data_IF_273029755329
#
_entry.id   IF_273029755329
#
_cell.length_a   1.000
_cell.length_b   1.000
_cell.length_c   1.000
_cell.angle_alpha   90.00
_cell.angle_beta   90.00
_cell.angle_gamma   90.00
#
_symmetry.space_group_name_H-M   'P 1'
#
loop_
_entity.id
_entity.type
_entity.pdbx_description
1 polymer ?
#
# COMPACT_ATOMS: atom_id res chain seq x y z
N UNK A 1 4.84 -3.59 14.12
CA UNK A 1 4.53 -4.15 12.41
C UNK A 1 3.88 -3.56 11.96
N UNK A 2 3.38 -2.71 11.18
CA UNK A 2 2.26 -2.06 10.65
C UNK A 2 2.49 -2.34 9.09
N UNK A 3 1.55 -1.95 7.90
CA UNK A 3 1.78 -2.26 6.70
C UNK A 3 1.89 -0.24 6.36
N UNK A 4 2.40 0.08 5.75
CA UNK A 4 2.93 1.70 4.94
C UNK A 4 2.90 1.32 3.42
N UNK A 5 2.41 2.46 2.96
CA UNK A 5 2.41 2.61 1.22
C UNK A 5 3.13 4.09 1.03
N UNK A 6 4.07 3.81 0.06
CA UNK A 6 4.73 5.65 -0.60
C UNK A 6 4.48 5.40 -1.90
N UNK A 7 3.74 6.48 -2.62
CA UNK A 7 3.70 6.86 -4.11
C UNK A 7 4.40 8.14 -4.06
N UNK A 8 5.20 7.78 -5.22
CA UNK A 8 6.71 8.21 -5.61
C UNK A 8 6.08 9.20 -7.28
N UNK A 9 5.53 10.30 -7.36
CA UNK A 9 5.38 11.15 -9.10
C UNK A 9 5.05 12.49 -8.81
N UNK A 10 5.65 13.23 -9.35
CA UNK A 10 4.75 14.68 -9.28
C UNK A 10 3.80 14.41 -10.11
N UNK A 11 3.66 13.66 -11.29
CA UNK A 11 2.56 13.61 -12.24
C UNK A 11 1.09 13.44 -11.12
N UNK A 12 1.20 12.69 -10.12
CA UNK A 12 0.39 12.70 -9.23
C UNK A 12 0.03 13.35 -8.70
N UNK A 13 0.98 14.17 -7.80
CA UNK A 13 0.69 15.38 -7.21
C UNK A 13 0.54 16.38 -7.68
N UNK A 14 0.17 16.49 -8.95
CA UNK A 14 0.11 17.65 -9.89
C UNK A 14 -1.32 17.36 -10.22
N UNK A 15 -2.10 16.28 -10.69
CA UNK A 15 -3.69 15.39 -10.49
C UNK A 15 -3.51 15.29 -12.19
N UNK A 16 -2.17 14.65 -12.71
CA UNK A 16 -2.24 14.65 -14.11
C UNK A 16 -2.18 13.29 -14.46
N UNK A 17 -2.05 12.40 -13.23
CA UNK A 17 -2.48 11.05 -13.23
C UNK A 17 -3.03 10.82 -11.78
N UNK A 18 -3.91 9.99 -12.40
CA UNK A 18 -4.56 9.71 -10.44
C UNK A 18 -4.18 8.35 -10.22
N UNK A 19 -3.99 8.24 -9.15
CA UNK A 19 -3.40 6.89 -8.08
C UNK A 19 -4.15 5.59 -8.15
N UNK A 20 -3.64 4.22 -8.30
CA UNK A 20 -4.01 3.53 -8.28
C UNK A 20 -3.78 2.44 -7.58
N UNK A 21 -2.51 2.84 -6.73
CA UNK A 21 -1.77 1.80 -5.92
C UNK A 21 -2.44 1.46 -4.79
N UNK A 22 -3.03 3.01 -3.56
CA UNK A 22 -3.51 2.74 -2.80
C UNK A 22 -4.41 2.09 -2.64
N UNK A 23 -5.16 2.41 -3.53
CA UNK A 23 -6.62 1.32 -3.78
C UNK A 23 -6.43 0.06 -3.68
N UNK A 24 -5.52 -0.10 -4.54
CA UNK A 24 -5.06 -1.90 -4.79
C UNK A 24 -4.51 -2.32 -3.89
N UNK A 25 -3.80 -2.05 -3.01
CA UNK A 25 -2.65 -2.60 -1.90
C UNK A 25 -3.71 -2.52 -1.24
N UNK A 26 -5.24 -1.72 -0.22
CA UNK A 26 -5.67 -1.38 0.53
C UNK A 26 -6.78 -3.17 0.23
N UNK A 27 -7.01 -2.93 -1.12
CA UNK A 27 -7.92 -4.39 -1.24
C UNK A 27 -7.26 -5.45 -1.11
N UNK A 28 -5.46 -5.71 -1.74
CA UNK A 28 -4.89 -6.80 -1.23
C UNK A 28 -4.81 -7.59 0.30
N UNK A 29 -4.36 -6.75 0.90
CA UNK A 29 -4.31 -6.49 2.71
C UNK A 29 -5.66 -7.27 2.89
N UNK A 30 -6.73 -6.33 2.69
CA UNK A 30 -8.02 -6.56 2.97
C UNK A 30 -8.32 -7.72 2.59
N UNK A 31 -7.93 -8.52 1.28
CA UNK A 31 -8.32 -9.98 1.22
C UNK A 31 -7.39 -10.90 1.74
N UNK A 32 -6.71 -10.75 2.20
CA UNK A 32 -5.75 -11.46 3.23
C UNK A 32 -5.92 -11.05 5.06
N UNK A 33 -6.90 -10.35 5.07
CA UNK A 33 -7.31 -10.15 6.42
C UNK A 33 -6.10 -9.00 7.35
N UNK A 34 -5.32 -8.40 6.13
CA UNK A 34 -4.99 -7.26 6.84
C UNK A 34 -5.28 -6.07 6.72
N UNK A 35 -4.52 -4.85 7.02
CA UNK A 35 -4.49 -3.62 6.98
C UNK A 35 -3.42 -2.86 6.70
N UNK A 36 -3.77 -1.72 5.90
CA UNK A 36 -3.10 -0.55 5.36
C UNK A 36 -2.89 0.58 6.35
N UNK A 37 -1.85 0.77 7.42
CA UNK A 37 -1.53 1.48 8.51
C UNK A 37 -1.67 3.29 8.22
N UNK A 38 -0.45 3.56 7.07
CA UNK A 38 -0.83 4.54 7.30
C UNK A 38 0.13 4.66 4.89
N UNK A 39 -0.51 6.04 4.69
CA UNK A 39 -0.05 6.32 3.02
C UNK A 39 0.84 7.77 3.02
N UNK A 40 1.84 7.48 2.04
CA UNK A 40 2.12 9.21 1.80
C UNK A 40 2.88 9.27 0.24
N UNK A 41 2.41 10.10 0.09
CA UNK A 41 2.53 10.68 -1.38
C UNK A 41 4.28 11.85 -1.26
N UNK A 42 4.41 11.07 -2.39
CA UNK A 42 6.33 11.95 -2.58
C UNK A 42 6.34 12.91 -3.65
N UNK A 43 6.92 13.57 -3.94
CA UNK A 43 6.86 14.38 -5.66
C UNK A 43 8.68 13.76 -5.48
N UNK A 44 9.30 13.99 -6.83
CA UNK A 44 10.45 13.70 -7.19
C UNK A 44 11.60 14.59 -7.21
N UNK A 45 11.21 15.05 -5.57
CA UNK A 45 12.64 16.07 -5.13
C UNK A 45 13.28 15.21 -4.18
N UNK A 46 15.11 14.80 -4.82
CA UNK A 46 15.56 13.65 -4.16
C UNK A 46 16.01 13.96 -2.79
N UNK A 47 15.82 14.78 -2.23
CA UNK A 47 15.99 15.28 -0.77
C UNK A 47 14.83 14.65 0.04
N UNK A 48 13.59 15.29 -0.49
CA UNK A 48 12.44 14.54 0.61
C UNK A 48 12.58 13.00 0.35
N UNK A 49 12.51 12.13 -1.00
CA UNK A 49 12.65 10.82 -0.80
C UNK A 49 13.32 10.39 0.06
N UNK A 50 14.79 11.06 0.02
CA UNK A 50 15.81 10.59 1.18
C UNK A 50 15.39 10.43 2.51
N UNK A 51 14.87 11.42 2.47
CA UNK A 51 14.42 12.22 4.18
C UNK A 51 13.26 10.77 4.61
N UNK A 52 12.24 10.26 3.69
CA UNK A 52 10.92 10.09 3.47
C UNK A 52 11.78 8.35 4.19
N UNK A 53 12.64 7.86 3.11
CA UNK A 53 12.87 6.60 3.23
C UNK A 53 13.90 6.24 4.29
N UNK A 54 14.62 7.41 5.06
CA UNK A 54 15.55 7.51 6.23
C UNK A 54 14.59 7.30 7.49
N UNK A 55 13.37 7.84 7.24
CA UNK A 55 12.51 7.51 8.43
C UNK A 55 11.35 6.45 8.22
N UNK A 56 11.36 6.07 7.44
CA UNK A 56 10.34 5.02 7.48
C UNK A 56 11.09 3.34 7.10
N UNK A 57 12.73 3.54 7.30
CA UNK A 57 13.59 2.25 7.17
C UNK A 57 14.43 2.23 8.63
N UNK A 58 13.74 3.44 9.45
CA UNK A 58 13.88 2.66 10.83
C UNK A 58 12.95 2.56 11.76
N UNK A 59 12.11 2.03 11.41
CA UNK A 59 11.05 1.43 11.75
C UNK A 59 10.98 -0.20 11.57
N UNK A 60 9.88 -0.78 11.96
CA UNK A 60 9.74 -2.18 11.85
C UNK A 60 8.90 -2.74 10.49
N UNK A 61 8.15 -1.69 9.72
CA UNK A 61 7.31 -1.79 8.91
C UNK A 61 7.58 -2.06 7.66
N UNK A 62 6.50 -3.00 7.44
CA UNK A 62 6.52 -3.55 5.90
C UNK A 62 5.85 -1.96 4.94
N UNK A 63 6.63 -1.97 4.11
CA UNK A 63 6.63 -0.62 3.19
C UNK A 63 6.67 -1.26 1.78
N UNK A 64 5.30 -0.45 0.98
CA UNK A 64 5.50 -0.85 -0.48
C UNK A 64 5.79 0.66 -0.64
N UNK A 65 6.89 1.23 -1.74
CA UNK A 65 7.48 2.64 -2.49
C UNK A 65 7.08 2.11 -3.82
N UNK A 66 5.98 2.87 -4.55
CA UNK A 66 5.60 2.95 -6.20
C UNK A 66 6.29 3.97 -6.77
N UNK A 67 6.52 3.59 -7.75
CA UNK A 67 7.28 5.43 -8.45
C UNK A 67 8.63 5.07 -8.43
N UNK A 68 8.98 5.80 -9.40
CA UNK A 68 10.70 6.46 -9.46
C UNK A 68 12.04 5.71 -9.24
N UNK A 69 11.61 4.19 -10.20
CA UNK A 69 12.57 3.39 -10.46
C UNK A 69 12.92 3.22 -11.64
N UNK A 70 12.12 3.66 -12.67
CA UNK A 70 12.80 3.73 -14.14
C UNK A 70 14.27 3.84 -14.12
N UNK A 71 14.49 4.70 -15.35
CA UNK A 71 15.68 5.02 -16.17
C UNK A 71 15.90 6.55 -16.69
N UNK A 72 14.44 7.23 -16.52
CA UNK A 72 14.22 8.83 -16.91
C UNK A 72 14.99 9.82 -16.09
N UNK A 73 15.20 10.54 -16.23
CA UNK A 73 16.20 12.09 -15.19
C UNK A 73 15.59 12.32 -13.76
N UNK A 74 13.92 12.21 -13.68
CA UNK A 74 12.95 12.27 -12.79
C UNK A 74 12.87 10.90 -11.73
N UNK A 75 14.06 9.79 -12.21
CA UNK A 75 13.49 8.31 -11.39
C UNK A 75 14.75 8.52 -10.41
N UNK A 76 14.64 8.90 -9.29
CA UNK A 76 15.59 8.88 -8.20
C UNK A 76 15.40 7.92 -7.37
N UNK A 77 14.30 7.01 -6.76
CA UNK A 77 14.17 6.12 -6.11
C UNK A 77 14.96 5.63 -5.43
N UNK A 78 15.87 4.50 -6.31
CA UNK A 78 17.59 3.53 -6.64
C UNK A 78 18.06 4.49 -5.67
N UNK A 79 18.39 5.78 -6.20
CA UNK A 79 19.60 6.69 -5.16
C UNK A 79 19.38 6.98 -4.35
N UNK A 80 17.92 7.28 -3.81
CA UNK A 80 17.46 7.75 -2.63
C UNK A 80 17.39 6.54 -1.74
N UNK A 81 16.75 5.32 -2.22
CA UNK A 81 17.03 3.81 -1.74
C UNK A 81 18.60 3.90 -0.71
N UNK A 82 19.39 4.03 -1.54
CA UNK A 82 21.00 3.54 -1.51
C UNK A 82 21.34 4.43 -0.42
N UNK A 83 20.93 5.89 -0.63
CA UNK A 83 21.77 7.34 0.42
C UNK A 83 21.43 6.92 1.26
N UNK A 84 19.52 6.64 2.05
CA UNK A 84 19.03 6.85 3.06
C UNK A 84 19.72 5.04 3.76
N UNK A 85 20.13 4.26 3.52
CA UNK A 85 20.65 2.66 4.09
C UNK A 85 22.08 3.34 3.95
N UNK A 86 22.53 4.22 3.58
CA UNK A 86 24.24 4.27 3.47
C UNK A 86 24.76 3.31 2.88
N UNK A 87 24.40 2.94 1.70
CA UNK A 87 25.07 1.79 1.26
C UNK A 87 25.28 2.48 -0.35
N UNK A 88 26.08 1.75 -1.41
CA UNK A 88 26.63 1.88 -2.63
C UNK A 88 25.15 1.46 -3.90
N UNK A 89 25.04 2.03 -4.70
CA UNK A 89 24.12 1.44 -5.45
C UNK A 89 24.90 0.91 -6.61
N UNK A 90 24.40 -0.34 -6.73
CA UNK A 90 25.35 -1.05 -7.43
C UNK A 90 24.26 -1.70 -8.55
N UNK A 91 24.75 -2.37 -9.78
CA UNK A 91 24.47 -3.61 -10.61
C UNK A 91 24.60 -4.68 -10.00
N UNK A 92 23.26 -5.66 -9.69
CA UNK A 92 22.69 -6.37 -9.25
C UNK A 92 22.83 -7.62 -10.20
N UNK A 93 23.19 -8.67 -9.92
CA UNK A 93 23.94 -9.60 -10.80
C UNK A 93 22.51 -10.35 -11.39
N UNK A 94 21.30 -10.81 -10.97
CA UNK A 94 20.37 -11.44 -11.21
C UNK A 94 19.52 -9.94 -12.52
N UNK A 95 19.19 -8.95 -11.82
CA UNK A 95 18.75 -7.88 -12.22
C UNK A 95 19.17 -7.51 -13.88
N UNK A 96 20.78 -7.58 -13.84
CA UNK A 96 21.22 -8.07 -15.22
C UNK A 96 21.28 -8.86 -16.41
N UNK A 97 20.69 -10.11 -15.43
CA UNK A 97 20.44 -11.11 -16.72
C UNK A 97 18.95 -10.87 -17.20
N UNK A 98 17.99 -10.45 -16.07
CA UNK A 98 16.84 -10.07 -16.26
C UNK A 98 16.45 -9.39 -17.63
N UNK A 99 17.31 -8.10 -17.40
CA UNK A 99 17.05 -7.11 -18.27
C UNK A 99 17.90 -7.22 -19.48
N UNK A 100 18.53 -8.72 -19.45
CA UNK A 100 19.33 -8.89 -20.61
C UNK A 100 18.14 -9.77 -21.59
N UNK A 101 17.81 -10.75 -20.72
CA UNK A 101 16.67 -11.52 -21.46
C UNK A 101 15.49 -10.67 -21.57
N UNK A 102 15.40 -9.58 -20.97
CA UNK A 102 14.54 -8.30 -22.05
C UNK A 102 14.74 -8.19 -23.11
N UNK A 103 15.71 -7.58 -23.52
CA UNK A 103 16.54 -6.87 -24.22
C UNK A 103 16.51 -8.45 -25.41
N UNK A 104 16.79 -9.34 -25.43
CA UNK A 104 16.94 -10.62 -26.45
C UNK A 104 15.18 -10.48 -26.84
N UNK A 105 14.31 -10.64 -25.81
CA UNK A 105 12.89 -10.75 -26.14
C UNK A 105 12.10 -9.73 -27.16
N UNK A 106 12.89 -8.39 -27.10
CA UNK A 106 12.62 -7.20 -27.57
C UNK A 106 13.31 -7.38 -28.82
N UNK A 107 14.49 -7.63 -28.80
CA UNK A 107 15.53 -7.98 -30.47
C UNK A 107 14.52 -9.15 -31.24
N UNK A 108 14.28 -10.27 -30.67
CA UNK A 108 13.12 -11.22 -31.05
C UNK A 108 11.98 -10.88 -32.09
N UNK A 109 11.38 -9.84 -30.97
CA UNK A 109 10.19 -9.48 -31.40
C UNK A 109 10.07 -8.35 -32.52
N UNK A 110 11.09 -7.53 -32.82
CA UNK A 110 11.58 -6.50 -33.77
C UNK A 110 12.42 -7.35 -34.75
N UNK A 111 12.78 -8.84 -35.06
CA UNK A 111 13.49 -9.27 -35.65
C UNK A 111 15.11 -9.09 -35.90
N UNK A 112 15.72 -8.39 -34.84
CA UNK A 112 16.82 -7.98 -35.02
C UNK A 112 17.98 -8.92 -34.44
N UNK A 113 19.04 -8.74 -34.24
CA UNK A 113 20.10 -9.55 -33.12
C UNK A 113 20.18 -8.11 -32.25
N UNK A 114 20.44 -9.28 -30.64
CA UNK A 114 20.35 -8.29 -29.47
C UNK A 114 21.78 -7.68 -29.75
N UNK A 115 21.78 -6.20 -29.50
CA UNK A 115 23.38 -6.09 -29.32
C UNK A 115 22.95 -5.35 -28.01
N UNK A 116 23.36 -5.86 -26.80
CA UNK A 116 23.58 -5.45 -25.55
C UNK A 116 24.54 -4.35 -25.07
N UNK A 117 25.05 -3.94 -26.40
CA UNK A 117 26.58 -3.03 -25.96
C UNK A 117 25.81 -1.37 -26.85
N UNK A 118 24.60 -1.43 -27.37
CA UNK A 118 24.12 -0.30 -27.96
C UNK A 118 23.52 0.86 -26.71
N UNK A 119 24.02 1.96 -26.71
CA UNK A 119 23.37 3.00 -25.87
C UNK A 119 22.19 2.63 -24.87
N UNK A 120 21.22 2.92 -25.65
CA UNK A 120 19.99 2.19 -24.91
C UNK A 120 19.67 1.22 -23.84
N UNK A 121 20.30 -0.18 -24.35
CA UNK A 121 20.58 -1.12 -23.45
C UNK A 121 21.30 -0.81 -22.92
N UNK A 122 22.34 -0.40 -23.09
CA UNK A 122 23.88 0.19 -21.63
C UNK A 122 22.55 1.18 -20.49
N UNK A 123 21.91 2.42 -21.42
CA UNK A 123 20.93 2.85 -20.01
C UNK A 123 19.90 2.38 -19.42
N UNK A 124 19.31 1.03 -19.99
CA UNK A 124 17.99 -0.12 -19.50
C UNK A 124 19.12 -0.52 -18.70
N UNK A 125 20.43 -1.33 -18.49
CA UNK A 125 20.89 -2.01 -17.48
C UNK A 125 21.15 -0.94 -16.20
N UNK A 126 21.03 0.07 -16.17
CA UNK A 126 21.05 0.88 -15.14
C UNK A 126 19.63 0.79 -14.36
N UNK A 127 18.76 0.24 -14.48
CA UNK A 127 17.32 -0.25 -13.85
C UNK A 127 17.41 -1.48 -13.45
N UNK A 128 18.78 -2.00 -13.19
CA UNK A 128 18.73 -2.73 -11.98
C UNK A 128 19.93 -2.69 -11.30
N UNK A 129 20.46 -0.88 -11.32
CA UNK A 129 21.20 -0.91 -9.87
C UNK A 129 20.68 -0.53 -9.17
N UNK A 130 20.88 -1.45 -7.93
CA UNK A 130 20.50 -1.09 -6.79
C UNK A 130 20.96 -1.23 -5.47
N UNK A 131 20.47 -0.60 -4.07
CA UNK A 131 21.37 -0.75 -3.01
C UNK A 131 22.07 -1.80 -2.77
N UNK A 132 23.17 -1.89 -2.36
CA UNK A 132 23.88 -3.15 -1.93
C UNK A 132 23.29 -4.05 -0.99
N UNK A 133 22.66 -5.06 -1.42
CA UNK A 133 22.28 -5.84 -0.81
C UNK A 133 20.88 -6.21 -0.48
N UNK A 134 20.19 -5.66 -1.85
CA UNK A 134 18.87 -5.45 -2.23
C UNK A 134 18.54 -6.98 -2.98
N UNK A 135 17.37 -7.57 -2.36
CA UNK A 135 16.29 -8.57 -3.36
C UNK A 135 16.02 -8.36 -4.33
N UNK A 136 15.71 -9.11 -5.15
CA UNK A 136 14.61 -9.31 -6.30
C UNK A 136 13.28 -8.76 -6.18
N UNK A 137 12.20 -8.51 -6.45
CA UNK A 137 11.69 -8.44 -6.45
C UNK A 137 10.89 -9.07 -8.19
N UNK A 138 10.59 -9.90 -8.50
CA UNK A 138 10.26 -10.50 -10.52
C UNK A 138 9.27 -9.58 -10.95
N UNK A 139 9.23 -9.82 -11.91
CA UNK A 139 8.10 -8.48 -13.09
C UNK A 139 7.89 -9.66 -14.00
N UNK A 140 6.79 -10.18 -14.08
CA UNK A 140 6.09 -10.83 -15.04
C UNK A 140 6.01 -10.42 -16.39
N UNK A 141 5.57 -8.80 -16.48
CA UNK A 141 5.23 -8.30 -17.72
C UNK A 141 6.38 -7.70 -18.60
N UNK A 142 7.13 -7.38 -17.61
CA UNK A 142 8.86 -6.87 -18.86
C UNK A 142 10.23 -7.25 -18.33
N UNK A 143 9.77 -8.46 -17.24
CA UNK A 143 11.17 -9.31 -17.20
C UNK A 143 12.25 -7.86 -16.15
N UNK A 144 11.75 -6.29 -16.26
CA UNK A 144 12.65 -5.36 -15.69
C UNK A 144 11.89 -5.41 -13.84
N UNK A 145 12.73 -6.07 -13.01
CA UNK A 145 12.65 -6.51 -11.72
C UNK A 145 12.77 -5.18 -10.75
N UNK A 146 11.70 -4.99 -9.82
CA UNK A 146 11.87 -4.34 -8.68
C UNK A 146 12.50 -4.77 -7.77
N UNK A 147 13.05 -3.68 -6.49
CA UNK A 147 13.84 -4.70 -5.37
C UNK A 147 13.22 -4.44 -3.72
N UNK A 148 14.05 -5.47 -2.68
CA UNK A 148 13.49 -4.76 -1.75
C UNK A 148 14.68 -5.00 -0.95
N UNK A 149 14.32 -4.03 -0.01
CA UNK A 149 15.85 -4.14 1.21
C UNK A 149 15.39 -4.20 2.92
N UNK A 150 15.89 -4.91 2.93
CA UNK A 150 15.85 -5.45 4.75
C UNK A 150 16.31 -4.82 5.30
N UNK A 151 15.87 -3.72 6.54
CA UNK A 151 16.51 -2.85 7.03
C UNK A 151 16.89 -3.64 8.82
N UNK A 152 17.49 -3.21 9.36
CA UNK A 152 18.07 -3.61 10.29
C UNK A 152 17.79 -3.94 11.95
N UNK A 153 16.39 -3.12 11.58
CA UNK A 153 15.52 -3.62 12.54
C UNK A 153 14.03 -4.17 12.54
N UNK A 154 14.16 -5.19 11.33
CA UNK A 154 13.29 -6.35 11.27
C UNK A 154 12.00 -5.87 10.49
N UNK A 155 12.26 -4.34 9.76
CA UNK A 155 11.41 -3.73 8.61
C UNK A 155 11.60 -4.24 7.20
N UNK A 156 10.85 -4.04 6.24
CA UNK A 156 11.11 -4.15 5.01
C UNK A 156 10.27 -3.10 3.68
N UNK A 157 11.29 -2.95 2.86
CA UNK A 157 10.91 -2.17 1.86
C UNK A 157 11.11 -2.74 0.53
N UNK A 158 10.22 -2.70 -0.34
CA UNK A 158 9.45 -3.55 -1.41
C UNK A 158 9.56 -2.26 -2.50
N UNK A 159 10.23 -2.02 -3.81
CA UNK A 159 10.16 -0.89 -4.56
C UNK A 159 9.88 -1.59 -5.83
N UNK A 160 8.60 -0.71 -6.21
CA UNK A 160 7.78 -0.81 -7.69
C UNK A 160 7.92 0.26 -8.12
N UNK A 161 7.89 -0.48 -10.02
CA UNK A 161 7.51 0.15 -10.61
C UNK A 161 5.77 1.26 -10.72
N UNK A 162 6.21 2.48 -11.19
CA UNK A 162 4.90 3.30 -11.40
C UNK A 162 3.81 2.84 -12.44
N UNK A 163 3.32 1.56 -12.49
CA UNK A 163 2.82 1.30 -13.29
C UNK A 163 1.80 0.32 -12.88
N UNK A 164 0.63 0.52 -12.57
CA UNK A 164 -0.33 -0.77 -11.86
C UNK A 164 -0.18 -2.15 -12.02
N UNK A 165 -0.04 -1.83 -13.32
CA UNK A 165 0.11 -3.47 -14.34
C UNK A 165 0.88 -4.32 -13.80
N UNK A 166 2.38 -3.29 -13.60
CA UNK A 166 3.45 -4.51 -12.99
C UNK A 166 3.38 -4.31 -11.34
N UNK A 167 2.84 -2.80 -10.72
CA UNK A 167 3.22 -2.98 -9.57
C UNK A 167 2.10 -4.32 -8.51
N UNK A 168 1.84 -4.09 -9.11
CA UNK A 168 -0.06 -5.47 -8.27
C UNK A 168 0.26 -6.62 -8.58
N UNK A 169 0.74 -7.49 -9.38
CA UNK A 169 1.46 -8.77 -9.52
C UNK A 169 2.38 -8.61 -8.54
N UNK A 170 3.44 -7.72 -8.21
CA UNK A 170 4.68 -7.94 -7.44
C UNK A 170 4.24 -7.69 -6.26
N UNK A 171 3.16 -7.06 -6.03
CA UNK A 171 2.48 -6.61 -4.04
C UNK A 171 2.41 -7.89 -4.20
N UNK A 172 1.10 -8.79 -5.00
CA UNK A 172 0.84 -9.71 -4.60
C UNK A 172 2.13 -11.02 -4.25
N UNK A 173 3.10 -10.75 -5.15
CA UNK A 173 4.10 -11.69 -4.66
C UNK A 173 4.77 -11.64 -3.61
N UNK A 174 5.23 -10.27 -3.41
CA UNK A 174 5.87 -10.24 -2.03
C UNK A 174 4.79 -10.44 -0.92
N UNK A 175 3.71 -10.16 -0.91
CA UNK A 175 3.03 -10.40 0.20
C UNK A 175 2.76 -12.29 0.34
N UNK A 176 2.52 -12.54 -0.82
CA UNK A 176 2.64 -14.37 -0.83
C UNK A 176 3.50 -15.12 -0.51
N UNK A 177 4.76 -14.69 -0.53
CA UNK A 177 6.17 -15.40 -0.51
C UNK A 177 6.69 -14.84 0.71
N UNK A 178 6.73 -13.48 1.16
CA UNK A 178 7.25 -13.09 2.20
C UNK A 178 6.77 -12.75 3.64
N UNK A 179 5.16 -12.65 3.31
CA UNK A 179 3.91 -12.25 4.24
C UNK A 179 2.53 -13.17 4.83
N UNK A 180 3.00 -14.62 3.95
CA UNK A 180 1.89 -15.30 4.30
C UNK A 180 2.01 -15.88 5.89
N UNK A 181 2.62 -16.13 6.71
CA UNK A 181 2.30 -15.75 8.15
C UNK A 181 1.40 -15.27 8.50
N UNK A 182 1.45 -13.67 8.22
CA UNK A 182 0.44 -13.24 9.09
C UNK A 182 -1.00 -12.96 8.40
N UNK A 183 -1.22 -13.79 7.24
CA UNK A 183 -2.85 -14.07 6.51
C UNK A 183 -3.54 -14.57 7.54
N UNK A 184 -4.85 -13.49 8.05
CA UNK A 184 -6.32 -14.43 9.01
C UNK A 184 -5.19 -14.49 9.74
N UNK A 185 -4.84 -14.25 10.74
CA UNK A 185 -3.95 -14.62 12.01
C UNK A 185 -4.69 -13.97 13.16
N UNK A 186 -5.83 -12.59 13.14
CA UNK A 186 -6.50 -12.21 13.69
C UNK A 186 -7.94 -12.42 13.13
N UNK A 187 -9.24 -13.04 13.10
CA UNK A 187 -10.33 -12.98 12.93
C UNK A 187 -10.91 -11.57 13.35
N UNK A 188 -11.19 -10.84 12.16
CA UNK A 188 -11.51 -9.41 12.20
C UNK A 188 -13.20 -9.40 11.90
N UNK A 189 -14.00 -8.65 12.34
CA UNK A 189 -15.20 -8.84 11.33
C UNK A 189 -15.63 -7.50 11.61
N UNK A 190 -16.64 -6.60 10.71
CA UNK A 190 -17.68 -5.23 11.17
C UNK A 190 -18.35 -5.18 10.90
N UNK A 191 -19.47 -4.72 11.67
CA UNK A 191 -20.90 -4.68 11.47
C UNK A 191 -21.51 -3.62 11.79
N UNK A 192 -22.24 -3.02 10.70
CA UNK A 192 -23.03 -1.80 10.74
C UNK A 192 -24.37 -1.51 10.39
N UNK A 193 -24.85 -0.31 11.02
CA UNK A 193 -26.12 -0.26 10.53
C UNK A 193 -26.55 1.56 9.79
N UNK A 194 -27.24 1.88 9.01
CA UNK A 194 -27.30 3.06 8.42
C UNK A 194 -28.43 3.75 9.31
N UNK A 195 -28.01 4.85 10.10
CA UNK A 195 -28.88 5.79 11.10
C UNK A 195 -29.42 6.91 10.03
N UNK A 196 -30.43 7.01 9.33
CA UNK A 196 -31.09 7.91 8.97
C UNK A 196 -31.41 9.22 9.52
N UNK A 197 -31.07 10.19 9.14
CA UNK A 197 -30.85 11.90 9.77
C UNK A 197 -30.06 12.21 10.99
N UNK A 198 -29.45 10.89 11.22
CA UNK A 198 -28.54 10.79 12.42
C UNK A 198 -27.44 12.04 12.89
N UNK A 199 -27.19 12.32 13.74
CA UNK A 199 -26.41 13.42 14.14
C UNK A 199 -25.33 12.87 15.14
N UNK A 200 -24.08 12.88 14.91
CA UNK A 200 -22.75 12.72 15.28
C UNK A 200 -22.80 12.51 16.78
N UNK A 201 -23.12 14.35 17.32
CA UNK A 201 -22.94 14.50 18.52
C UNK A 201 -23.91 13.85 19.14
N UNK A 202 -25.24 13.61 18.78
CA UNK A 202 -26.36 12.54 19.66
C UNK A 202 -25.55 11.26 19.97
N UNK A 203 -24.87 10.53 19.22
CA UNK A 203 -24.17 8.85 18.97
C UNK A 203 -23.07 8.89 19.46
N UNK A 204 -22.18 10.07 19.79
CA UNK A 204 -20.93 10.03 20.61
C UNK A 204 -20.80 9.74 21.61
N UNK A 205 -21.90 9.91 22.63
CA UNK A 205 -22.08 9.26 24.12
C UNK A 205 -22.07 7.46 24.24
N UNK A 206 -23.15 6.98 23.01
CA UNK A 206 -23.28 5.73 22.91
C UNK A 206 -21.83 4.97 22.23
N UNK A 207 -21.02 5.77 21.13
CA UNK A 207 -20.02 4.98 20.67
C UNK A 207 -18.83 5.19 22.35
N UNK A 208 -18.62 6.10 23.15
CA UNK A 208 -17.89 6.34 23.69
C UNK A 208 -17.83 4.97 24.89
N UNK A 209 -19.45 5.04 25.26
CA UNK A 209 -19.36 3.71 25.77
C UNK A 209 -19.58 2.45 25.47
N UNK A 210 -19.64 2.23 24.32
CA UNK A 210 -19.31 0.89 23.22
C UNK A 210 -18.09 0.47 23.80
N UNK A 211 -16.48 1.71 22.84
CA UNK A 211 -15.32 0.94 23.26
C UNK A 211 -14.87 1.11 24.57
N UNK A 212 -15.61 1.79 25.74
CA UNK A 212 -15.34 1.81 27.10
C UNK A 212 -15.72 0.22 27.93
N UNK A 213 -17.14 -0.14 27.03
CA UNK A 213 -17.40 -1.50 27.46
C UNK A 213 -17.10 -2.67 27.41
N UNK A 214 -16.28 -2.39 25.77
CA UNK A 214 -15.86 -3.56 25.17
C UNK A 214 -14.42 -3.29 24.80
N UNK A 215 -13.51 -3.51 25.25
CA UNK A 215 -12.43 -3.29 25.34
C UNK A 215 -11.75 -4.43 23.75
N UNK A 216 -11.30 -3.51 23.40
CA UNK A 216 -10.59 -4.40 22.07
C UNK A 216 -11.49 -4.24 20.61
N UNK A 217 -12.38 -3.55 20.46
CA UNK A 217 -13.33 -3.01 19.59
C UNK A 217 -12.73 -1.73 18.98
N UNK A 218 -13.59 -0.93 17.88
CA UNK A 218 -13.72 0.10 17.46
C UNK A 218 -14.46 0.57 16.90
N UNK A 219 -15.13 1.69 17.36
CA UNK A 219 -16.41 2.18 16.90
C UNK A 219 -16.03 3.16 15.63
N UNK A 220 -16.99 3.08 14.58
CA UNK A 220 -16.86 4.34 13.58
C UNK A 220 -18.14 4.86 13.21
N UNK A 221 -17.87 5.95 12.37
CA UNK A 221 -19.13 7.01 12.15
C UNK A 221 -18.80 7.14 10.88
N UNK A 222 -19.47 7.08 9.98
CA UNK A 222 -19.13 7.69 7.98
C UNK A 222 -20.38 8.59 7.84
N UNK A 223 -20.43 9.87 8.57
CA UNK A 223 -21.28 10.60 7.84
C UNK A 223 -21.72 10.78 6.47
N UNK A 224 -22.88 10.97 5.85
CA UNK A 224 -23.17 11.14 4.50
C UNK A 224 -24.20 12.59 4.69
N UNK A 225 -23.92 13.14 3.44
CA UNK A 225 -24.38 14.45 3.31
C UNK A 225 -25.91 14.42 2.72
N UNK A 226 -25.97 13.31 1.53
CA UNK A 226 -27.03 12.10 1.34
C UNK A 226 -26.66 12.91 -0.10
N UNK A 227 -27.05 12.77 -1.34
CA UNK A 227 -27.46 13.46 -2.93
C UNK A 227 -29.06 13.60 -2.84
N UNK A 228 -29.25 14.09 -3.70
CA UNK A 228 -30.46 14.40 -4.35
C UNK A 228 -31.96 12.92 -4.15
N UNK A 229 -31.56 11.91 -4.26
CA UNK A 229 -31.49 10.52 -4.36
C UNK A 229 -31.79 9.34 -2.90
N UNK A 230 -30.66 10.05 -1.96
CA UNK A 230 -30.34 9.16 -0.72
C UNK A 230 -30.34 10.25 0.12
N UNK A 231 -31.47 9.91 1.23
CA UNK A 231 -31.43 10.95 2.51
C UNK A 231 -30.03 10.99 3.03
N UNK A 232 -29.74 11.93 3.83
CA UNK A 232 -28.66 12.14 5.32
C UNK A 232 -28.52 10.92 5.85
N UNK A 233 -27.24 10.50 6.07
CA UNK A 233 -27.22 9.36 7.07
C UNK A 233 -26.10 8.96 7.91
N UNK A 234 -25.64 8.18 8.62
CA UNK A 234 -24.32 7.72 9.12
C UNK A 234 -24.49 6.38 9.53
N UNK A 235 -23.59 6.03 8.40
CA UNK A 235 -23.29 4.38 8.65
C UNK A 235 -22.33 4.26 10.23
N UNK A 236 -22.95 3.81 10.88
CA UNK A 236 -22.30 3.56 12.56
C UNK A 236 -21.92 2.45 12.75
N UNK A 237 -20.80 1.33 13.23
CA UNK A 237 -20.57 0.06 13.17
C UNK A 237 -19.42 0.35 14.67
N UNK A 238 -19.12 -1.24 14.31
CA UNK A 238 -18.18 -1.74 15.38
C UNK A 238 -17.44 -2.64 14.51
N UNK A 239 -16.19 -2.57 14.92
CA UNK A 239 -15.18 -3.86 14.55
C UNK A 239 -14.44 -4.08 15.49
N UNK A 240 -13.91 -5.72 15.01
CA UNK A 240 -13.22 -6.13 15.77
C UNK A 240 -12.84 -7.86 16.05
N UNK A 241 -12.96 -7.94 17.00
CA UNK A 241 -12.34 -9.77 17.60
C UNK A 241 -14.52 -10.54 17.23
N UNK A 242 -14.62 -11.34 16.05
CA UNK A 242 -15.53 -11.60 16.00
C UNK A 242 -16.40 -11.89 17.30
N UNK A 243 -15.99 -12.21 18.23
CA UNK A 243 -17.19 -12.80 19.70
C UNK A 243 -17.49 -11.38 20.28
N UNK A 244 -16.35 -10.80 20.35
CA UNK A 244 -16.84 -9.13 21.29
C UNK A 244 -17.93 -8.60 20.31
N UNK A 245 -17.58 -8.27 18.63
CA UNK A 245 -18.14 -7.69 17.72
C UNK A 245 -19.66 -8.29 17.80
N UNK A 246 -19.85 -9.50 17.89
CA UNK A 246 -21.53 -9.62 18.18
C UNK A 246 -22.09 -8.95 19.33
N UNK A 247 -21.23 -9.21 20.04
CA UNK A 247 -21.96 -8.43 21.43
C UNK A 247 -22.05 -6.91 21.56
N UNK A 248 -20.96 -6.26 21.02
CA UNK A 248 -21.03 -4.91 21.30
C UNK A 248 -22.09 -4.48 20.39
N UNK A 249 -22.36 -5.14 19.23
CA UNK A 249 -23.31 -5.10 17.96
C UNK A 249 -24.46 -4.81 18.83
N UNK A 250 -25.09 -6.13 18.90
CA UNK A 250 -26.18 -6.04 20.25
C UNK A 250 -26.64 -4.64 20.74
N UNK A 251 -25.39 -4.27 21.68
CA UNK A 251 -25.66 -3.41 22.45
C UNK A 251 -25.90 -1.88 22.07
N UNK A 252 -25.10 -2.00 20.72
CA UNK A 252 -24.74 -0.77 19.82
C UNK A 252 -26.91 -0.48 19.47
N UNK A 253 -27.12 -1.01 18.84
CA UNK A 253 -28.29 -1.56 18.22
C UNK A 253 -29.40 -1.03 19.64
N UNK A 254 -29.20 -1.42 20.69
CA UNK A 254 -30.00 -1.29 22.34
C UNK A 254 -30.35 0.17 22.46
N UNK A 255 -29.02 0.59 22.02
CA UNK A 255 -28.54 2.27 22.34
C UNK A 255 -29.00 2.60 21.39
N UNK A 256 -29.10 3.01 20.39
CA UNK A 256 -29.86 3.22 19.03
C UNK A 256 -31.04 3.37 19.77
N UNK A 257 -32.09 1.94 20.09
CA UNK A 257 -33.64 2.23 20.42
C UNK A 257 -34.04 3.01 21.78
N UNK A 258 -32.97 3.21 22.48
CA UNK A 258 -32.99 3.93 23.13
C UNK A 258 -32.69 5.37 23.14
N UNK A 259 -32.01 5.58 22.17
CA UNK A 259 -31.94 7.15 21.79
C UNK A 259 -32.87 7.60 20.91
N UNK A 260 -34.11 6.73 20.55
CA UNK A 260 -35.07 6.34 19.40
C UNK A 260 -34.78 6.92 18.00
N UNK A 261 -33.69 6.52 17.25
CA UNK A 261 -32.92 6.43 16.16
C UNK A 261 -33.55 5.61 15.07
N UNK A 262 -34.08 6.02 14.05
CA UNK A 262 -34.30 5.80 12.80
C UNK A 262 -33.13 4.64 11.96
N UNK A 263 -32.98 3.42 11.60
CA UNK A 263 -32.22 2.88 11.16
C UNK A 263 -32.20 1.60 10.67
N UNK A 264 -31.80 1.39 9.76
CA UNK A 264 -31.81 0.01 8.68
C UNK A 264 -30.71 -0.90 8.56
N UNK A 265 -31.04 -2.02 8.09
CA UNK A 265 -29.45 -3.32 8.28
C UNK A 265 -28.66 -2.42 6.66
N UNK A 266 -27.55 -2.63 7.05
CA UNK A 266 -26.51 -1.83 5.50
C UNK A 266 -26.62 -3.12 4.73
#
# INVERSE_FOLDING_TARGET
MSFGIIIIGDEILSGKRTDKHLAKLIELLSARGLSLSWAEYVGDDPARITETFRRTMATTDIVFSCGGIGATPDDHTRQCAAAALGVPLVLHPEAKEKIRERIRDMSLESGVEPDFDKPDNLHRLKMGEFPQGAEIIPNAFNKIPGFAVRNGHGGVHYFLPGFPVMAEPMMNWALDTHHADLFHQFAYIEKSVIVHDGIESTLTPLMEALEAEFPGIRVFSLPSVGDGTRRRHIELGVKGDPEIVEIAYARMLTGLDALKQDYSSN
#
